data_IF_560913119580
#
_entry.id   IF_560913119580
#
_cell.length_a   1.000
_cell.length_b   1.000
_cell.length_c   1.000
_cell.angle_alpha   90.00
_cell.angle_beta   90.00
_cell.angle_gamma   90.00
#
_symmetry.space_group_name_H-M   'P 1'
#
loop_
_entity.id
_entity.type
_entity.pdbx_description
1 polymer ?
#
# COMPACT_ATOMS: atom_id res chain seq x y z
N UNK A 1 25.63 -4.50 -18.34
CA UNK A 1 25.55 -5.77 -17.73
C UNK A 1 24.20 -6.16 -18.52
N UNK A 2 23.99 -7.91 -18.61
CA UNK A 2 23.25 -8.71 -19.24
C UNK A 2 21.78 -8.46 -18.26
N UNK A 3 21.04 -7.88 -18.24
CA UNK A 3 20.14 -8.03 -16.96
C UNK A 3 19.50 -9.23 -16.96
N UNK A 4 19.75 -10.10 -16.16
CA UNK A 4 18.78 -11.31 -16.41
C UNK A 4 17.63 -11.10 -15.77
N UNK A 5 16.51 -11.85 -16.60
CA UNK A 5 14.91 -11.93 -16.14
C UNK A 5 14.70 -12.48 -14.75
N UNK A 6 13.79 -12.26 -14.22
CA UNK A 6 13.15 -13.39 -13.52
C UNK A 6 12.11 -14.28 -13.99
N UNK A 7 12.50 -15.79 -14.11
CA UNK A 7 11.52 -16.50 -14.84
C UNK A 7 10.76 -17.42 -13.65
N UNK A 8 9.41 -17.29 -13.35
CA UNK A 8 8.26 -17.94 -12.91
C UNK A 8 7.90 -19.47 -13.74
N UNK A 9 7.98 -20.70 -13.42
CA UNK A 9 7.80 -21.63 -13.69
C UNK A 9 6.02 -22.10 -13.34
N UNK A 10 5.61 -22.89 -14.74
CA UNK A 10 3.80 -22.76 -14.18
C UNK A 10 3.42 -21.85 -14.50
N UNK A 11 1.68 -22.05 -14.52
CA UNK A 11 0.35 -20.84 -14.98
C UNK A 11 0.94 -19.59 -13.48
N UNK A 12 -0.41 -18.79 -14.29
CA UNK A 12 -0.47 -17.15 -13.43
C UNK A 12 -0.42 -17.98 -12.03
N UNK A 13 0.15 -17.50 -11.13
CA UNK A 13 0.49 -17.10 -9.74
C UNK A 13 -0.44 -16.68 -9.23
N UNK A 14 -1.42 -16.79 -9.23
CA UNK A 14 -2.62 -16.10 -8.36
C UNK A 14 -2.69 -15.45 -7.29
N UNK A 15 -1.87 -15.97 -6.23
CA UNK A 15 -1.58 -14.85 -4.81
C UNK A 15 -0.70 -14.24 -5.00
N UNK A 16 0.32 -14.17 -5.65
CA UNK A 16 1.03 -13.11 -6.24
C UNK A 16 0.17 -11.96 -7.09
N UNK A 17 -0.95 -12.70 -8.20
CA UNK A 17 -1.59 -11.40 -8.74
C UNK A 17 -2.60 -10.85 -7.89
N UNK A 18 -3.21 -11.14 -7.09
CA UNK A 18 -4.19 -10.91 -6.20
C UNK A 18 -3.56 -9.78 -4.75
N UNK A 19 -1.74 -10.39 -5.02
CA UNK A 19 -1.22 -9.35 -3.91
C UNK A 19 -1.18 -7.71 -4.58
N UNK A 20 -0.66 -7.94 -5.89
CA UNK A 20 -0.55 -6.80 -6.62
C UNK A 20 -1.28 -6.32 -7.11
N UNK A 21 -2.80 -6.60 -7.39
CA UNK A 21 -4.00 -5.94 -7.56
C UNK A 21 -4.11 -5.12 -6.69
N UNK A 22 -4.00 -5.94 -5.31
CA UNK A 22 -4.66 -4.81 -4.36
C UNK A 22 -3.56 -3.62 -3.44
N UNK A 23 -2.30 -3.38 -4.38
CA UNK A 23 -1.58 -2.10 -4.40
C UNK A 23 -2.17 -1.07 -4.44
N UNK A 24 -2.41 0.41 -4.06
CA UNK A 24 -2.49 1.96 -4.15
C UNK A 24 -1.44 2.23 -4.95
N UNK A 25 -1.56 2.99 -6.10
CA UNK A 25 -0.80 3.65 -6.63
C UNK A 25 -0.48 5.22 -6.13
N UNK A 26 0.74 5.16 -5.51
CA UNK A 26 1.18 6.09 -4.72
C UNK A 26 2.26 6.61 -5.51
N UNK A 27 2.01 8.19 -5.95
CA UNK A 27 3.24 9.13 -6.43
C UNK A 27 3.89 9.70 -5.34
N UNK A 28 5.30 9.22 -6.12
CA UNK A 28 6.51 9.20 -5.14
C UNK A 28 7.72 10.12 -5.95
N UNK A 29 8.66 10.77 -4.92
CA UNK A 29 9.63 11.45 -5.33
C UNK A 29 10.66 10.44 -5.39
N UNK A 30 11.07 9.50 -4.42
CA UNK A 30 12.06 8.65 -3.91
C UNK A 30 11.25 7.45 -3.49
N UNK A 31 11.79 6.20 -3.88
CA UNK A 31 11.53 5.11 -2.94
C UNK A 31 11.42 5.53 -1.29
N UNK A 32 12.08 6.24 -0.78
CA UNK A 32 12.42 6.25 0.88
C UNK A 32 11.16 6.92 1.40
N UNK A 33 10.23 7.47 0.06
CA UNK A 33 9.17 8.63 0.72
C UNK A 33 8.03 7.95 1.18
N UNK A 34 8.19 6.59 1.25
CA UNK A 34 6.73 6.14 2.02
C UNK A 34 8.50 4.71 3.05
N UNK A 35 7.78 4.04 4.21
CA UNK A 35 8.61 3.31 4.97
C UNK A 35 8.14 1.67 4.12
N UNK A 36 9.52 1.23 4.46
CA UNK A 36 9.61 -0.20 3.53
C UNK A 36 8.21 -1.23 4.48
N UNK A 37 7.85 -1.06 5.19
CA UNK A 37 6.51 -1.52 5.28
C UNK A 37 5.15 -1.34 4.44
N UNK A 38 5.27 0.04 4.15
CA UNK A 38 4.45 0.33 2.69
C UNK A 38 4.59 0.20 1.24
N UNK A 39 5.47 -0.30 1.09
CA UNK A 39 6.16 -0.73 -0.36
C UNK A 39 5.37 -2.19 -0.73
N UNK A 40 4.82 -2.87 0.44
CA UNK A 40 3.79 -4.02 0.40
C UNK A 40 2.25 -3.59 0.04
N UNK A 41 2.26 -2.23 0.29
CA UNK A 41 0.66 -2.11 -0.33
C UNK A 41 0.48 -0.91 -1.08
N UNK A 42 1.87 -0.28 -1.55
CA UNK A 42 1.84 0.85 -2.31
C UNK A 42 1.93 0.18 -3.82
N UNK A 43 1.47 0.45 -4.59
CA UNK A 43 2.18 0.50 -5.99
C UNK A 43 3.01 2.10 -6.48
N UNK A 44 4.41 1.63 -6.52
CA UNK A 44 5.54 3.58 -6.52
C UNK A 44 6.32 3.10 -7.72
N UNK A 45 6.46 4.06 -8.51
CA UNK A 45 7.74 4.24 -9.26
C UNK A 45 8.38 5.39 -8.72
N UNK A 46 9.89 5.31 -8.07
CA UNK A 46 10.12 6.76 -7.58
C UNK A 46 10.59 7.78 -8.70
N UNK A 47 10.01 8.72 -9.23
CA UNK A 47 9.98 9.63 -9.70
C UNK A 47 9.34 10.07 -10.57
N UNK A 48 8.12 8.98 -10.63
CA UNK A 48 6.61 9.13 -11.63
C UNK A 48 5.58 9.60 -10.76
N UNK A 49 5.77 11.04 -10.16
CA UNK A 49 4.67 11.18 -9.68
C UNK A 49 3.43 12.06 -10.26
N UNK A 50 2.99 11.05 -11.12
CA UNK A 50 1.86 10.92 -11.99
C UNK A 50 0.97 9.55 -11.73
N UNK A 51 -0.28 9.83 -11.29
CA UNK A 51 -1.20 8.60 -10.99
C UNK A 51 -1.73 7.48 -12.66
N UNK A 52 -1.89 8.87 -13.93
CA UNK A 52 -2.07 8.28 -14.80
C UNK A 52 -0.89 7.06 -15.77
N UNK A 53 0.04 7.90 -15.20
CA UNK A 53 1.56 7.05 -16.09
C UNK A 53 1.67 5.37 -14.99
N UNK A 54 1.74 6.06 -13.08
CA UNK A 54 1.51 4.83 -12.41
C UNK A 54 0.08 3.57 -12.89
N UNK A 55 -1.25 4.24 -13.48
CA UNK A 55 -1.99 3.65 -13.82
C UNK A 55 -1.64 2.36 -14.53
N UNK A 56 -1.32 3.30 -15.85
CA UNK A 56 -0.59 2.20 -17.14
C UNK A 56 0.49 1.38 -16.74
N UNK A 57 1.58 1.51 -15.90
CA UNK A 57 2.79 0.90 -15.37
C UNK A 57 2.29 -0.63 -14.45
N UNK A 58 1.60 -0.04 -14.05
CA UNK A 58 0.31 -1.09 -12.69
C UNK A 58 -0.52 -2.37 -13.90
N UNK A 59 -1.11 -1.48 -14.49
CA UNK A 59 -1.51 -2.35 -16.20
C UNK A 59 -0.46 -3.24 -16.60
N UNK A 60 0.27 -2.71 -16.91
CA UNK A 60 1.26 -3.09 -18.02
C UNK A 60 1.61 -4.59 -17.13
N UNK A 61 2.10 -4.17 -15.99
CA UNK A 61 3.06 -5.68 -15.07
C UNK A 61 1.64 -6.37 -14.66
N UNK A 62 0.63 -6.00 -14.25
CA UNK A 62 -0.78 -6.74 -13.95
C UNK A 62 -0.61 -7.84 -15.26
N UNK A 63 -0.94 -7.70 -16.64
CA UNK A 63 -1.08 -7.82 -17.93
C UNK A 63 0.75 -9.08 -17.90
N UNK A 64 1.55 -8.57 -17.53
CA UNK A 64 2.86 -9.65 -17.68
C UNK A 64 2.58 -10.69 -16.60
N UNK A 65 2.24 -10.30 -15.18
CA UNK A 65 1.47 -11.69 -13.99
C UNK A 65 0.94 -12.68 -14.49
N UNK A 66 -0.07 -12.14 -15.38
CA UNK A 66 -1.52 -13.03 -15.76
C UNK A 66 -1.38 -13.82 -16.97
N UNK A 67 -0.69 -12.89 -18.02
CA UNK A 67 -0.12 -13.81 -19.18
C UNK A 67 1.30 -14.72 -19.52
N UNK A 68 1.70 -13.98 -18.33
CA UNK A 68 3.47 -14.69 -18.36
C UNK A 68 4.43 -13.63 -19.79
N UNK A 69 3.76 -12.48 -20.05
CA UNK A 69 4.52 -11.63 -20.71
C UNK A 69 6.14 -11.49 -20.20
N UNK A 70 6.87 -11.03 -20.73
CA UNK A 70 8.11 -11.36 -20.77
C UNK A 70 8.69 -9.82 -20.37
N UNK A 71 10.18 -9.50 -19.99
CA UNK A 71 11.06 -7.97 -19.94
C UNK A 71 10.67 -7.07 -20.97
N UNK A 72 11.02 -7.73 -21.86
CA UNK A 72 11.18 -7.36 -23.41
C UNK A 72 9.60 -6.55 -24.03
N UNK A 73 8.37 -7.54 -23.91
CA UNK A 73 7.47 -6.94 -23.86
C UNK A 73 7.02 -5.58 -23.14
N UNK A 74 7.84 -5.88 -22.20
CA UNK A 74 7.24 -4.57 -20.83
C UNK A 74 8.23 -2.99 -21.55
N UNK A 75 9.07 -4.18 -22.22
CA UNK A 75 9.77 -2.48 -22.28
C UNK A 75 9.53 -1.87 -23.52
N UNK A 76 8.64 -2.37 -24.76
CA UNK A 76 8.39 -1.83 -25.87
C UNK A 76 6.82 -0.94 -24.84
N UNK A 77 6.52 -1.50 -24.05
CA UNK A 77 5.14 -0.72 -23.42
C UNK A 77 5.33 0.70 -22.64
N UNK A 78 6.67 0.07 -22.11
CA UNK A 78 7.53 1.23 -21.21
C UNK A 78 8.03 2.25 -21.62
N UNK A 79 8.63 2.10 -23.24
CA UNK A 79 9.08 3.25 -24.10
C UNK A 79 7.47 4.26 -24.38
N UNK A 80 6.81 3.28 -24.57
CA UNK A 80 5.40 3.74 -25.25
C UNK A 80 4.49 4.66 -24.28
N UNK A 81 4.66 4.21 -23.21
CA UNK A 81 4.07 5.12 -21.83
C UNK A 81 5.23 6.58 -21.19
N UNK A 82 6.58 6.09 -21.23
CA UNK A 82 7.14 7.30 -20.78
C UNK A 82 7.05 8.36 -21.99
N UNK A 83 6.50 8.01 -23.52
CA UNK A 83 6.43 9.16 -24.40
C UNK A 83 5.63 9.51 -24.40
N UNK A 84 4.11 9.03 -23.89
CA UNK A 84 2.72 9.37 -24.15
C UNK A 84 2.51 10.37 -22.40
N UNK A 85 3.11 10.03 -21.88
CA UNK A 85 3.29 10.33 -20.51
C UNK A 85 4.08 12.11 -20.32
N UNK A 86 4.96 12.10 -21.32
CA UNK A 86 6.21 12.85 -21.23
C UNK A 86 7.53 12.77 -20.25
N UNK A 87 7.10 11.56 -19.62
CA UNK A 87 7.61 11.51 -18.01
C UNK A 87 9.67 11.62 -18.57
N UNK A 88 10.36 12.06 -17.34
CA UNK A 88 11.84 12.35 -17.79
C UNK A 88 12.21 11.78 -16.57
N UNK A 89 13.50 10.59 -16.90
CA UNK A 89 13.74 9.72 -15.60
C UNK A 89 15.06 9.72 -15.63
N UNK A 90 15.85 9.59 -14.61
CA UNK A 90 17.49 9.06 -14.75
C UNK A 90 17.28 7.76 -14.83
N UNK A 91 18.64 7.89 -15.19
CA UNK A 91 19.40 6.31 -15.82
C UNK A 91 18.77 5.88 -16.98
N UNK A 92 19.56 4.72 -17.66
CA UNK A 92 19.51 4.11 -19.24
C UNK A 92 18.36 3.60 -19.21
N UNK A 93 17.12 3.77 -20.23
CA UNK A 93 15.60 3.48 -20.18
C UNK A 93 16.03 1.77 -20.11
N UNK A 94 17.02 0.73 -20.64
CA UNK A 94 16.87 -0.28 -20.85
C UNK A 94 16.92 -1.13 -18.70
N UNK A 95 18.01 0.09 -18.18
CA UNK A 95 17.77 -0.51 -16.76
C UNK A 95 16.96 0.53 -15.57
N UNK A 96 16.19 1.18 -16.44
CA UNK A 96 15.30 1.78 -15.70
C UNK A 96 13.73 0.73 -15.82
N UNK A 97 13.56 0.43 -16.89
CA UNK A 97 12.60 -0.80 -17.17
C UNK A 97 12.92 -1.97 -16.20
N UNK A 98 13.83 -2.82 -16.05
CA UNK A 98 14.32 -3.50 -15.61
C UNK A 98 14.19 -3.46 -14.35
N UNK A 99 14.34 -2.37 -13.54
CA UNK A 99 14.09 -2.23 -11.94
C UNK A 99 12.84 -2.37 -11.64
N UNK A 100 11.95 -1.60 -13.21
CA UNK A 100 10.75 -1.52 -12.31
C UNK A 100 9.74 -3.16 -12.07
N UNK A 101 10.40 -3.53 -13.61
CA UNK A 101 9.43 -5.11 -13.63
C UNK A 101 10.05 -6.05 -12.43
N UNK A 102 11.37 -6.57 -12.75
CA UNK A 102 11.64 -7.12 -11.75
C UNK A 102 11.65 -7.01 -10.18
N UNK A 103 11.59 -5.36 -9.89
CA UNK A 103 11.37 -5.47 -8.26
C UNK A 103 9.62 -5.85 -8.12
N UNK A 104 9.14 -5.23 -8.65
CA UNK A 104 7.52 -5.47 -9.05
C UNK A 104 7.07 -6.83 -8.58
N UNK A 105 8.02 -7.45 -10.29
CA UNK A 105 7.31 -9.14 -9.83
C UNK A 105 7.75 -10.00 -9.26
N UNK A 106 9.55 -9.66 -8.29
CA UNK A 106 9.89 -10.76 -7.70
C UNK A 106 9.01 -10.31 -6.04
N UNK A 107 9.00 -8.87 -5.57
CA UNK A 107 8.03 -8.84 -4.46
C UNK A 107 6.68 -9.35 -4.62
N UNK A 108 5.89 -9.24 -5.75
CA UNK A 108 4.53 -9.61 -5.72
C UNK A 108 4.44 -11.30 -5.77
N UNK A 109 5.65 -12.00 -6.05
CA UNK A 109 5.87 -13.36 -6.06
C UNK A 109 6.25 -14.02 -4.78
N UNK A 110 7.10 -13.06 -3.75
CA UNK A 110 7.70 -13.72 -2.47
C UNK A 110 6.09 -13.04 -1.56
N UNK A 111 4.89 -12.41 -1.96
CA UNK A 111 4.09 -12.34 -0.98
C UNK A 111 3.22 -13.25 -1.20
N UNK A 112 2.65 -13.82 -2.61
CA UNK A 112 2.66 -15.19 -2.80
C UNK A 112 2.80 -16.70 -2.21
N UNK A 113 4.16 -16.47 -2.34
CA UNK A 113 5.03 -17.75 -1.42
C UNK A 113 4.63 -17.53 -0.50
N UNK A 114 4.63 -15.82 0.77
CA UNK A 114 4.28 -16.08 1.88
C UNK A 114 3.25 -16.77 2.21
N UNK A 115 2.35 -16.40 1.60
CA UNK A 115 0.69 -16.29 1.76
C UNK A 115 0.82 -18.18 2.21
N UNK A 116 1.22 -18.80 0.52
CA UNK A 116 1.30 -20.31 0.70
C UNK A 116 2.13 -21.32 1.83
N UNK A 117 2.99 -20.65 2.25
CA UNK A 117 4.41 -21.31 3.12
C UNK A 117 3.22 -21.02 4.59
N UNK A 118 2.75 -19.94 5.23
CA UNK A 118 2.01 -19.38 6.06
C UNK A 118 0.69 -20.50 6.24
N UNK A 119 0.11 -20.76 5.41
CA UNK A 119 -1.34 -21.36 5.26
C UNK A 119 -0.72 -22.61 5.39
N UNK A 120 0.32 -23.64 4.91
CA UNK A 120 1.20 -24.43 5.18
C UNK A 120 2.16 -25.02 6.26
N UNK A 121 1.86 -23.98 7.28
CA UNK A 121 3.25 -24.11 8.64
C UNK A 121 2.80 -25.14 8.72
N UNK A 122 1.67 -25.81 9.16
CA UNK A 122 1.36 -26.66 10.32
C UNK A 122 1.91 -28.16 9.25
N UNK A 123 2.21 -28.48 8.19
CA UNK A 123 2.96 -29.35 7.38
C UNK A 123 4.53 -29.39 7.34
N UNK A 124 4.95 -28.14 7.41
CA UNK A 124 6.03 -27.38 7.02
C UNK A 124 6.26 -25.81 8.14
N UNK A 125 6.85 -26.58 9.07
CA UNK A 125 6.99 -25.62 10.02
C UNK A 125 8.24 -24.58 9.90
N UNK A 126 9.07 -24.84 9.35
CA UNK A 126 9.70 -24.41 9.26
C UNK A 126 10.85 -23.28 7.24
N UNK A 127 11.32 -22.65 7.73
CA UNK A 127 11.28 -21.89 6.37
C UNK A 127 13.56 -21.96 6.40
N UNK A 128 14.02 -22.74 5.12
CA UNK A 128 15.34 -22.74 4.88
C UNK A 128 15.55 -21.24 3.75
N UNK A 129 16.68 -20.48 3.88
CA UNK A 129 16.70 -19.57 3.70
C UNK A 129 17.84 -20.05 2.28
N UNK A 130 17.45 -19.37 1.05
CA UNK A 130 17.88 -20.23 -0.04
C UNK A 130 18.61 -19.27 -0.93
N UNK A 131 20.25 -19.05 -0.72
CA UNK A 131 20.84 -17.84 -2.02
C UNK A 131 21.12 -17.85 -3.18
N UNK A 132 20.13 -17.68 -4.40
CA UNK A 132 20.45 -17.94 -5.75
C UNK A 132 22.05 -17.71 -6.26
N UNK A 133 22.65 -18.73 -6.32
CA UNK A 133 23.77 -18.94 -7.03
C UNK A 133 24.07 -17.95 -8.48
N UNK A 134 24.50 -17.08 -8.59
CA UNK A 134 24.70 -16.74 -9.58
C UNK A 134 25.86 -15.48 -9.63
N UNK A 135 26.41 -15.23 -11.02
CA UNK A 135 27.67 -14.10 -10.78
C UNK A 135 27.17 -12.73 -9.71
N UNK A 136 26.20 -12.28 -10.17
CA UNK A 136 25.51 -10.59 -9.06
C UNK A 136 25.00 -11.24 -8.04
N UNK A 137 25.30 -12.45 -6.97
CA UNK A 137 24.82 -12.61 -5.81
C UNK A 137 25.66 -12.03 -4.74
N UNK A 138 24.96 -11.19 -3.67
CA UNK A 138 25.62 -10.33 -2.90
C UNK A 138 26.28 -11.87 -2.28
N UNK A 139 27.61 -11.18 -1.69
CA UNK A 139 28.48 -12.49 -0.48
C UNK A 139 27.95 -11.97 0.65
N UNK A 140 26.91 -11.00 1.31
CA UNK A 140 26.51 -10.81 2.31
C UNK A 140 25.55 -11.74 2.57
N UNK A 141 24.85 -12.17 1.70
CA UNK A 141 23.79 -13.17 1.96
C UNK A 141 24.00 -14.86 1.98
N UNK A 142 25.39 -14.66 1.87
CA UNK A 142 25.76 -15.99 1.67
C UNK A 142 26.00 -16.78 3.62
N UNK A 143 26.21 -15.92 3.99
CA UNK A 143 25.99 -16.48 5.66
C UNK A 143 24.35 -16.94 6.40
N UNK A 144 23.37 -16.49 5.58
CA UNK A 144 22.20 -17.00 5.66
C UNK A 144 21.84 -18.20 4.52
N UNK A 145 22.95 -18.68 4.05
CA UNK A 145 22.48 -19.93 3.03
C UNK A 145 22.23 -20.91 3.59
N UNK A 146 21.08 -21.71 3.81
CA UNK A 146 20.83 -22.76 4.51
C UNK A 146 20.33 -22.59 5.72
N UNK A 147 20.45 -21.39 6.19
CA UNK A 147 19.96 -21.28 7.72
C UNK A 147 18.09 -21.64 7.58
N UNK A 148 17.82 -22.53 8.74
CA UNK A 148 16.41 -23.18 9.10
C UNK A 148 15.91 -22.81 10.30
N UNK A 149 14.70 -22.03 10.36
CA UNK A 149 14.27 -21.82 11.06
C UNK A 149 12.85 -21.77 11.38
N UNK A 150 11.91 -21.95 12.18
CA UNK A 150 10.87 -21.69 12.14
C UNK A 150 10.07 -20.66 11.28
N UNK A 151 9.03 -20.67 10.98
CA UNK A 151 8.69 -20.05 9.78
C UNK A 151 7.98 -18.53 11.01
N UNK A 152 7.68 -19.00 12.18
CA UNK A 152 7.46 -17.83 13.10
C UNK A 152 8.23 -17.02 13.77
N UNK A 153 9.33 -17.91 13.47
CA UNK A 153 10.66 -16.88 13.93
C UNK A 153 10.94 -15.73 13.85
N UNK A 154 11.47 -14.05 14.00
CA UNK A 154 11.50 -12.94 14.12
C UNK A 154 12.56 -12.50 13.12
N UNK A 155 13.51 -13.51 12.67
CA UNK A 155 14.48 -13.31 11.44
C UNK A 155 13.87 -13.09 10.26
N UNK A 156 12.27 -13.67 10.00
CA UNK A 156 12.14 -13.67 8.46
C UNK A 156 10.59 -12.48 8.28
N UNK A 157 10.45 -10.98 9.78
CA UNK A 157 10.15 -9.89 9.68
C UNK A 157 11.19 -8.75 8.48
N UNK A 158 12.39 -9.37 8.96
CA UNK A 158 13.28 -8.34 8.14
C UNK A 158 13.94 -9.24 7.02
N UNK A 159 14.20 -10.01 7.28
CA UNK A 159 15.26 -11.31 6.17
C UNK A 159 14.26 -12.15 5.69
N UNK A 160 13.39 -11.90 5.46
CA UNK A 160 12.28 -12.69 4.47
C UNK A 160 12.34 -11.89 2.74
N UNK A 161 13.15 -12.65 1.62
CA UNK A 161 13.69 -12.13 0.73
C UNK A 161 11.98 -11.30 -0.19
N UNK A 162 12.63 -10.33 -0.76
CA UNK A 162 13.83 -9.93 -1.44
C UNK A 162 14.55 -8.80 -0.31
N UNK A 163 15.66 -8.97 0.12
CA UNK A 163 16.56 -8.43 0.66
C UNK A 163 17.81 -7.18 0.13
N UNK A 164 16.61 -6.51 -0.84
CA UNK A 164 17.29 -5.25 -1.43
C UNK A 164 17.22 -5.07 -2.89
N UNK A 165 17.61 -4.37 -3.28
CA UNK A 165 17.39 -3.86 -5.25
C UNK A 165 18.29 -5.42 -5.57
N UNK A 166 17.43 -6.01 -7.00
CA UNK A 166 18.12 -6.80 -7.90
C UNK A 166 18.04 -8.06 -7.11
N UNK A 167 17.93 -8.19 -5.38
CA UNK A 167 17.97 -9.50 -5.08
C UNK A 167 16.45 -10.81 -5.41
N UNK A 168 17.93 -11.86 -5.29
CA UNK A 168 17.20 -12.88 -6.17
C UNK A 168 16.98 -14.26 -5.32
N UNK A 169 17.80 -13.90 -3.81
CA UNK A 169 17.13 -15.28 -2.73
C UNK A 169 15.82 -15.73 -2.71
N UNK A 170 15.33 -16.53 -2.01
CA UNK A 170 14.13 -17.12 -1.69
C UNK A 170 14.24 -17.69 -0.60
N UNK A 171 13.01 -18.39 0.04
CA UNK A 171 13.40 -19.58 1.18
C UNK A 171 12.22 -20.51 0.52
N UNK A 172 12.55 -21.56 1.52
CA UNK A 172 12.43 -22.83 0.87
C UNK A 172 11.44 -23.48 2.24
N UNK A 173 10.20 -23.87 1.84
CA UNK A 173 9.42 -24.49 2.89
C UNK A 173 9.88 -25.94 3.51
N UNK A 174 9.71 -26.46 4.43
CA UNK A 174 10.70 -27.77 5.48
C UNK A 174 9.84 -27.79 5.95
N UNK A 175 9.55 -29.14 5.87
CA UNK A 175 8.58 -30.18 7.35
C UNK A 175 9.56 -31.04 8.15
N UNK A 176 9.22 -31.97 9.14
CA UNK A 176 10.00 -32.24 10.09
C UNK A 176 10.37 -33.62 9.20
N UNK A 177 9.93 -34.49 8.08
CA UNK A 177 10.05 -35.44 7.40
C UNK A 177 11.51 -35.09 6.24
N UNK A 178 11.64 -33.63 6.03
CA UNK A 178 12.19 -33.26 5.12
C UNK A 178 13.84 -33.34 5.56
N UNK A 179 13.69 -32.45 7.12
CA UNK A 179 14.89 -32.24 8.17
C UNK A 179 15.49 -33.78 8.37
N UNK A 180 14.29 -34.77 8.64
CA UNK A 180 15.17 -35.94 9.13
C UNK A 180 15.93 -36.73 7.83
N UNK A 181 15.00 -36.54 6.53
CA UNK A 181 15.92 -37.20 5.84
C UNK A 181 17.13 -36.70 4.99
N UNK A 182 17.41 -35.44 5.42
CA UNK A 182 18.82 -34.92 5.09
C UNK A 182 19.37 -34.04 6.20
N UNK A 183 19.43 -34.69 7.40
CA UNK A 183 20.62 -34.59 8.95
C UNK A 183 19.89 -32.91 9.19
N UNK A 184 18.87 -32.29 8.90
CA UNK A 184 18.93 -30.96 8.47
C UNK A 184 18.74 -30.83 10.11
N UNK A 185 19.23 -29.16 10.72
CA UNK A 185 18.49 -29.26 12.27
C UNK A 185 18.13 -27.24 12.23
N UNK A 186 17.48 -27.13 13.27
CA UNK A 186 17.17 -25.54 13.08
C UNK A 186 18.53 -24.92 13.81
N UNK A 187 18.75 -23.63 12.91
CA UNK A 187 19.49 -23.20 13.42
C UNK A 187 19.60 -22.47 14.23
N UNK A 188 20.52 -22.16 15.23
CA UNK A 188 21.37 -21.58 16.30
C UNK A 188 22.39 -20.00 16.15
N UNK A 189 21.92 -19.05 16.69
CA UNK A 189 22.75 -17.93 16.28
C UNK A 189 23.02 -17.65 15.34
N UNK A 190 22.12 -17.50 14.33
CA UNK A 190 22.23 -16.65 13.09
C UNK A 190 22.49 -15.34 13.25
N UNK A 191 23.67 -15.13 12.51
CA UNK A 191 24.62 -14.24 12.20
C UNK A 191 23.74 -12.85 11.24
N UNK A 192 23.19 -12.17 12.13
CA UNK A 192 23.25 -10.63 11.84
C UNK A 192 23.73 -9.47 11.95
N UNK A 193 24.10 -8.35 11.45
CA UNK A 193 24.35 -7.12 11.81
C UNK A 193 23.61 -6.25 11.38
N UNK A 194 23.96 -4.84 12.24
CA UNK A 194 23.12 -3.74 11.72
C UNK A 194 23.04 -3.37 10.27
N UNK A 195 22.24 -3.05 9.79
CA UNK A 195 22.07 -3.08 7.90
C UNK A 195 23.08 -3.87 7.42
N UNK A 196 22.80 -5.23 7.52
CA UNK A 196 22.50 -6.43 7.17
C UNK A 196 21.85 -6.21 6.14
N UNK A 197 20.44 -6.73 6.04
CA UNK A 197 19.28 -5.73 4.66
C UNK A 197 19.43 -4.43 5.08
N UNK A 198 19.23 -3.59 3.92
CA UNK A 198 19.12 -2.32 3.99
C UNK A 198 17.60 -1.98 4.48
N UNK A 199 17.25 -0.71 5.32
CA UNK A 199 16.18 -0.58 5.82
C UNK A 199 14.75 0.05 5.13
N UNK A 200 15.33 0.31 3.89
CA UNK A 200 13.94 0.29 2.56
C UNK A 200 13.70 -0.82 2.17
N UNK A 201 14.25 -1.84 2.36
CA UNK A 201 13.81 -3.58 2.25
C UNK A 201 13.70 -4.77 3.66
N UNK A 202 14.16 -3.79 5.02
CA UNK A 202 13.69 -4.75 6.26
C UNK A 202 12.54 -4.84 6.47
N UNK A 203 11.62 -5.63 5.73
CA UNK A 203 10.36 -5.86 6.04
C UNK A 203 10.18 -7.57 4.87
N UNK A 204 8.95 -7.76 5.83
CA UNK A 204 8.29 -9.24 5.43
C UNK A 204 7.21 -8.59 4.24
N UNK A 205 7.35 -8.76 2.88
CA UNK A 205 6.10 -8.06 1.94
C UNK A 205 4.79 -9.50 2.51
N UNK A 206 4.96 -10.34 2.58
CA UNK A 206 3.75 -10.84 2.66
C UNK A 206 2.88 -10.64 4.22
N UNK A 207 3.78 -10.70 4.92
CA UNK A 207 3.83 -10.49 6.49
C UNK A 207 3.29 -8.90 6.57
N UNK A 208 4.12 -7.97 5.43
CA UNK A 208 3.25 -6.28 5.76
C UNK A 208 2.09 -6.05 4.66
N UNK A 209 1.79 -6.77 4.04
CA UNK A 209 0.49 -6.71 3.24
C UNK A 209 -0.22 -7.01 4.73
N UNK A 210 -0.37 -7.90 5.89
CA UNK A 210 -1.37 -8.32 6.48
C UNK A 210 -2.53 -7.11 6.46
N UNK A 211 -3.73 -7.14 6.34
CA UNK A 211 -4.69 -6.12 6.36
C UNK A 211 -5.79 -6.67 7.56
N UNK A 212 -5.87 -6.07 8.81
CA UNK A 212 -6.71 -6.41 9.68
C UNK A 212 -8.21 -6.81 9.56
N UNK A 213 -8.17 -8.06 9.65
CA UNK A 213 -9.30 -8.98 9.27
C UNK A 213 -10.70 -8.73 10.02
N UNK A 214 -10.57 -8.08 11.29
CA UNK A 214 -11.96 -7.61 12.20
C UNK A 214 -11.10 -6.31 13.11
N UNK A 215 -12.26 -6.31 14.00
CA UNK A 215 -11.92 -4.75 14.93
C UNK A 215 -11.03 -5.38 15.45
N UNK A 216 -9.70 -5.11 15.33
CA UNK A 216 -8.48 -4.94 16.64
C UNK A 216 -8.26 -3.84 17.41
N UNK A 217 -7.76 -4.20 18.81
CA UNK A 217 -7.24 -3.03 19.65
C UNK A 217 -5.95 -2.27 18.86
N UNK A 218 -6.05 -1.09 18.61
CA UNK A 218 -4.76 -0.34 17.69
C UNK A 218 -4.47 0.90 18.44
N UNK A 219 -3.13 1.17 18.43
CA UNK A 219 -2.94 2.53 18.98
C UNK A 219 -2.53 3.19 17.44
N UNK A 220 -3.10 3.87 16.66
CA UNK A 220 -2.91 4.27 15.33
C UNK A 220 -1.99 5.94 15.43
N UNK A 221 -0.88 5.82 15.22
CA UNK A 221 -0.07 7.33 15.37
C UNK A 221 0.58 7.57 14.23
N UNK A 222 0.43 8.80 13.63
CA UNK A 222 1.42 9.06 12.22
C UNK A 222 2.59 8.86 12.10
N UNK A 223 3.01 8.11 11.07
CA UNK A 223 4.57 7.81 10.98
C UNK A 223 4.79 9.68 10.45
N UNK A 224 5.93 10.27 11.30
CA UNK A 224 6.43 11.77 11.14
C UNK A 224 6.79 12.08 9.61
N UNK A 225 6.00 12.84 8.76
CA UNK A 225 6.65 13.36 7.86
C UNK A 225 7.24 14.84 7.27
N UNK A 226 7.69 14.92 7.10
CA UNK A 226 8.65 16.19 6.79
C UNK A 226 7.66 17.46 5.67
N UNK A 227 6.45 16.38 5.12
CA UNK A 227 6.17 17.07 3.53
C UNK A 227 4.99 17.20 4.30
N UNK A 228 4.31 18.63 3.79
CA UNK A 228 3.17 19.21 4.08
C UNK A 228 2.60 19.97 2.78
N UNK A 229 1.99 20.49 2.68
CA UNK A 229 1.06 21.63 1.44
C UNK A 229 2.33 22.40 1.35
N UNK A 230 2.97 23.26 2.20
CA UNK A 230 4.01 24.38 1.54
C UNK A 230 5.13 23.47 0.82
N UNK A 231 5.39 22.34 1.11
CA UNK A 231 6.22 21.61 0.49
C UNK A 231 6.07 21.57 -1.15
N UNK A 232 4.43 21.00 -1.07
CA UNK A 232 3.90 20.99 -2.72
C UNK A 232 3.26 22.10 -2.94
N UNK A 233 3.54 23.54 -2.66
CA UNK A 233 3.64 24.78 -3.02
C UNK A 233 2.12 25.14 -3.40
N UNK A 234 0.90 24.18 -2.31
CA UNK A 234 0.00 24.49 -2.19
C UNK A 234 -0.61 26.02 -1.43
N UNK A 235 -1.70 26.66 -2.27
CA UNK A 235 -2.26 27.76 -0.79
C UNK A 235 -2.54 27.31 -0.04
N UNK A 236 -2.10 28.32 1.56
CA UNK A 236 -2.47 28.29 2.45
C UNK A 236 -3.86 28.59 2.88
N UNK A 237 -4.76 28.88 2.24
CA UNK A 237 -6.38 28.36 2.47
C UNK A 237 -6.55 27.86 1.59
N UNK A 238 -8.14 26.53 2.08
CA UNK A 238 -8.44 25.77 1.50
C UNK A 238 -9.97 26.87 0.65
N UNK A 239 -10.01 26.24 -0.59
CA UNK A 239 -11.22 27.41 -0.90
C UNK A 239 -12.02 27.03 -0.82
N UNK A 240 -13.78 27.70 -0.11
CA UNK A 240 -14.80 27.47 -0.08
C UNK A 240 -15.64 27.27 -1.19
N UNK A 241 -15.96 25.50 -1.58
CA UNK A 241 -17.10 25.41 -2.71
C UNK A 241 -18.54 25.43 -2.29
N UNK A 242 -19.35 25.86 -3.00
CA UNK A 242 -20.82 25.66 -2.96
C UNK A 242 -21.22 24.47 -2.63
N UNK A 243 -21.79 23.60 -1.51
CA UNK A 243 -22.18 22.33 -1.63
C UNK A 243 -23.41 22.02 -2.30
N UNK A 244 -23.34 21.20 -2.79
CA UNK A 244 -24.44 20.42 -4.21
C UNK A 244 -25.34 19.54 -3.18
N UNK A 245 -25.03 19.14 -1.75
CA UNK A 245 -26.19 19.07 -1.02
C UNK A 245 -25.93 19.91 0.11
N UNK A 246 -27.84 20.05 0.80
CA UNK A 246 -27.44 20.15 2.12
C UNK A 246 -27.26 19.52 3.43
N UNK A 247 -26.73 19.75 4.14
CA UNK A 247 -26.67 19.48 5.37
C UNK A 247 -27.76 18.49 5.61
N UNK A 248 -27.45 17.18 6.36
CA UNK A 248 -28.46 16.42 6.95
C UNK A 248 -28.81 16.98 7.91
N UNK A 249 -30.47 15.74 8.81
CA UNK A 249 -30.86 15.99 9.82
C UNK A 249 -28.96 15.92 10.74
N UNK A 250 -29.51 16.35 12.24
CA UNK A 250 -28.94 16.02 13.06
C UNK A 250 -29.41 14.56 13.56
N UNK A 251 -28.79 14.09 14.56
CA UNK A 251 -28.71 12.42 15.11
C UNK A 251 -28.97 12.76 16.54
N UNK A 252 -29.49 12.20 16.98
CA UNK A 252 -29.33 11.83 19.09
C UNK A 252 -28.76 10.06 19.10
N UNK A 253 -28.34 9.10 18.11
CA UNK A 253 -28.49 7.95 18.33
C UNK A 253 -27.76 7.19 17.06
N UNK A 254 -26.74 5.93 17.38
CA UNK A 254 -26.36 5.43 16.26
C UNK A 254 -27.53 5.03 14.95
N UNK A 255 -28.92 4.77 15.76
CA UNK A 255 -29.70 4.25 14.50
C UNK A 255 -29.93 5.21 13.40
N UNK A 256 -29.99 6.72 14.12
CA UNK A 256 -30.18 7.59 13.04
C UNK A 256 -29.00 8.04 11.84
N UNK A 257 -27.97 7.92 12.26
CA UNK A 257 -26.70 7.82 12.20
C UNK A 257 -26.65 6.64 10.62
N UNK A 258 -26.80 5.40 11.33
CA UNK A 258 -27.31 4.55 10.30
C UNK A 258 -28.18 5.00 9.23
N UNK A 259 -29.15 5.47 9.60
CA UNK A 259 -30.48 5.43 8.80
C UNK A 259 -29.72 6.58 7.57
N UNK A 260 -29.40 7.88 8.36
CA UNK A 260 -28.50 9.10 7.70
C UNK A 260 -27.58 8.34 6.41
N UNK A 261 -26.89 7.47 6.75
CA UNK A 261 -25.47 6.75 5.82
C UNK A 261 -26.58 5.88 4.38
N UNK A 262 -27.53 5.02 4.87
CA UNK A 262 -28.52 4.25 4.04
C UNK A 262 -29.07 5.22 3.23
N UNK A 263 -29.48 6.52 3.59
CA UNK A 263 -30.15 6.79 2.49
C UNK A 263 -29.22 7.87 1.66
N UNK A 264 -28.29 8.30 2.51
CA UNK A 264 -26.86 9.00 1.53
C UNK A 264 -26.27 7.71 0.32
N UNK A 265 -25.93 6.67 0.76
CA UNK A 265 -25.68 5.63 -0.13
C UNK A 265 -26.93 5.42 -1.17
N UNK A 266 -28.34 5.16 -0.96
CA UNK A 266 -29.04 4.65 -1.69
C UNK A 266 -29.38 3.04 -1.34
N UNK A 267 -28.95 2.63 -0.14
CA UNK A 267 -28.43 1.10 0.34
C UNK A 267 -27.80 1.01 0.78
N UNK A 268 -27.29 -0.42 1.25
CA UNK A 268 -26.60 -0.81 2.36
C UNK A 268 -25.03 -0.36 2.22
N UNK A 269 -24.57 -0.17 0.74
CA UNK A 269 -23.09 0.17 0.18
C UNK A 269 -23.60 1.02 -1.08
N UNK A 270 -22.29 1.72 -1.31
CA UNK A 270 -22.39 2.56 -2.50
C UNK A 270 -20.95 2.36 -2.37
N UNK A 271 -20.16 2.97 -4.12
CA UNK A 271 -18.98 3.16 -4.60
C UNK A 271 -18.87 4.72 -5.00
N UNK A 272 -17.92 5.57 -4.37
CA UNK A 272 -17.45 6.26 -5.24
C UNK A 272 -16.11 6.73 -5.35
N UNK A 273 -15.63 7.07 -6.77
CA UNK A 273 -14.79 7.42 -7.57
C UNK A 273 -14.25 8.45 -7.53
N UNK A 274 -12.83 8.61 -6.48
CA UNK A 274 -12.27 10.33 -6.97
C UNK A 274 -11.72 10.31 -8.39
N UNK A 275 -11.09 11.53 -8.21
CA UNK A 275 -9.92 12.53 -9.28
C UNK A 275 -9.36 11.78 -9.68
N UNK A 276 -8.47 10.77 -8.90
CA UNK A 276 -7.24 9.88 -8.86
C UNK A 276 -7.75 8.66 -9.23
N UNK A 277 -9.18 8.38 -10.15
CA UNK A 277 -9.39 6.92 -10.23
C UNK A 277 -9.43 5.96 -9.11
N UNK A 278 -9.21 6.61 -8.09
CA UNK A 278 -9.24 5.16 -6.79
C UNK A 278 -10.85 5.56 -6.84
N UNK A 279 -12.17 4.26 -6.43
CA UNK A 279 -12.83 3.93 -5.75
C UNK A 279 -12.86 3.64 -4.13
N UNK A 280 -13.88 4.53 -3.66
CA UNK A 280 -13.87 4.26 -2.18
C UNK A 280 -15.12 3.56 -1.84
N UNK A 281 -14.95 2.39 -1.84
CA UNK A 281 -16.34 1.79 -0.85
C UNK A 281 -16.72 1.89 0.58
N UNK A 282 -18.63 2.36 0.84
CA UNK A 282 -18.63 2.84 2.05
C UNK A 282 -19.96 1.78 1.98
N UNK A 283 -20.18 0.95 3.09
CA UNK A 283 -21.13 0.23 3.87
C UNK A 283 -21.76 0.79 5.04
N UNK A 284 -23.40 1.23 5.15
CA UNK A 284 -23.84 1.30 6.14
C UNK A 284 -23.37 0.59 7.92
N UNK A 285 -22.67 -0.87 7.92
CA UNK A 285 -22.43 -1.18 8.89
C UNK A 285 -21.19 -0.05 8.90
N UNK A 286 -20.22 -0.54 7.96
CA UNK A 286 -18.84 0.52 8.39
C UNK A 286 -19.03 2.08 8.45
N UNK A 287 -19.39 2.66 8.15
CA UNK A 287 -19.28 3.86 8.30
C UNK A 287 -20.41 4.24 9.42
N UNK A 288 -21.53 3.69 9.29
CA UNK A 288 -22.61 4.26 10.37
C UNK A 288 -22.33 3.57 11.62
N UNK A 289 -21.64 2.24 11.82
CA UNK A 289 -21.53 2.07 13.30
C UNK A 289 -20.32 3.06 14.14
N UNK A 290 -19.50 3.43 13.08
CA UNK A 290 -17.98 4.42 13.33
C UNK A 290 -18.61 6.03 13.55
N UNK A 291 -18.92 6.71 13.03
CA UNK A 291 -19.64 7.61 12.77
C UNK A 291 -20.43 8.29 13.89
N UNK A 292 -19.59 9.58 14.54
CA UNK A 292 -20.37 9.56 15.67
C UNK A 292 -21.55 10.30 15.34
N UNK A 293 -22.82 10.97 16.25
CA UNK A 293 -23.71 11.22 16.07
C UNK A 293 -24.03 13.07 15.44
N UNK A 294 -23.01 13.23 16.19
CA UNK A 294 -22.39 14.76 16.11
C UNK A 294 -22.23 15.58 14.69
N UNK A 295 -21.20 14.43 13.86
CA UNK A 295 -21.28 14.27 12.36
C UNK A 295 -22.38 13.99 11.39
N UNK A 296 -23.86 13.66 11.92
CA UNK A 296 -24.57 13.16 10.75
C UNK A 296 -24.92 14.56 9.88
N UNK A 297 -25.15 15.43 10.65
CA UNK A 297 -25.36 16.17 9.57
C UNK A 297 -24.64 16.34 8.13
N UNK A 298 -23.37 15.90 8.18
CA UNK A 298 -21.94 16.30 6.94
C UNK A 298 -22.16 15.07 6.39
N UNK A 299 -23.23 13.76 6.80
CA UNK A 299 -23.09 12.50 5.70
C UNK A 299 -23.46 12.91 4.45
N UNK A 300 -24.23 13.15 3.99
CA UNK A 300 -24.90 13.56 2.45
C UNK A 300 -23.91 15.31 1.74
N UNK A 301 -22.90 14.94 2.71
CA UNK A 301 -21.68 15.64 1.69
C UNK A 301 -20.74 14.69 1.09
N UNK A 302 -20.56 13.40 1.94
CA UNK A 302 -19.39 12.57 1.32
C UNK A 302 -19.20 12.57 0.12
N UNK A 303 -20.03 12.15 -0.62
CA UNK A 303 -20.18 11.80 -2.59
C UNK A 303 -18.89 12.87 -2.76
N UNK A 304 -19.46 14.49 -2.40
CA UNK A 304 -19.05 15.65 -3.36
C UNK A 304 -17.27 15.54 -2.72
N UNK A 305 -17.27 15.18 -1.51
CA UNK A 305 -15.61 15.03 -0.88
C UNK A 305 -14.71 13.89 -1.66
N UNK A 306 -15.46 12.88 -1.96
CA UNK A 306 -14.69 12.12 -2.54
C UNK A 306 -14.18 11.88 -4.00
N UNK A 307 -15.80 12.65 -4.41
CA UNK A 307 -15.73 12.68 -6.24
C UNK A 307 -15.03 14.36 -6.63
N UNK A 308 -14.94 14.87 -5.88
CA UNK A 308 -14.19 16.34 -5.93
C UNK A 308 -13.87 16.99 -4.89
N UNK A 309 -12.75 16.07 -3.83
CA UNK A 309 -12.12 17.41 -3.37
C UNK A 309 -11.21 18.24 -4.01
N UNK A 310 -10.70 19.51 -2.73
CA UNK A 310 -10.01 19.81 -3.03
C UNK A 310 -8.26 19.83 -3.31
N UNK A 311 -8.46 18.27 -2.19
CA UNK A 311 -6.94 17.87 -2.25
C UNK A 311 -6.99 16.50 -1.46
N UNK A 312 -6.48 15.58 -2.44
CA UNK A 312 -6.07 14.32 -1.47
C UNK A 312 -5.07 13.84 -1.14
N UNK A 313 -4.91 13.02 0.30
CA UNK A 313 -3.46 13.07 0.94
C UNK A 313 -3.28 11.92 1.62
N UNK A 314 -2.14 11.26 1.28
CA UNK A 314 -1.34 10.20 1.93
C UNK A 314 -0.52 10.09 3.52
N UNK A 315 -1.12 9.55 4.28
CA UNK A 315 -0.33 9.35 5.52
C UNK A 315 -0.06 7.99 5.81
N UNK A 316 1.21 8.02 5.79
CA UNK A 316 1.69 6.47 6.75
C UNK A 316 1.08 6.96 8.10
N UNK A 317 0.16 5.68 8.66
CA UNK A 317 0.22 5.60 10.33
C UNK A 317 0.92 4.12 10.45
N UNK A 318 1.54 4.23 11.77
CA UNK A 318 1.89 2.91 12.43
C UNK A 318 1.22 2.36 13.75
N UNK A 319 0.55 1.58 13.99
CA UNK A 319 0.12 0.74 15.11
C UNK A 319 1.28 0.89 16.34
N UNK A 320 1.45 1.33 17.37
CA UNK A 320 2.02 1.40 18.47
C UNK A 320 1.83 -0.40 19.05
N UNK A 321 0.86 -0.81 18.99
CA UNK A 321 1.03 -1.97 19.74
C UNK A 321 1.69 -3.35 19.08
N UNK A 322 0.99 -2.96 17.43
CA UNK A 322 1.65 -4.20 16.32
C UNK A 322 3.03 -4.14 15.60
N UNK A 323 3.35 -3.13 15.34
CA UNK A 323 4.19 -2.16 14.58
C UNK A 323 3.73 -2.02 13.31
N UNK A 324 2.70 -2.84 12.95
CA UNK A 324 2.07 -2.21 11.63
C UNK A 324 1.54 -1.10 11.22
N UNK A 325 2.10 -0.84 9.79
CA UNK A 325 1.83 0.65 9.05
C UNK A 325 0.55 0.25 8.51
N UNK A 326 -0.50 1.31 8.25
CA UNK A 326 -1.75 1.27 7.30
C UNK A 326 -1.51 2.71 6.48
N UNK A 327 -1.95 2.26 5.10
CA UNK A 327 -1.88 3.68 4.28
C UNK A 327 -3.43 4.60 4.23
N UNK A 328 -3.59 5.47 5.18
CA UNK A 328 -4.62 6.51 5.55
C UNK A 328 -4.70 7.33 4.49
N UNK A 329 -6.02 7.41 3.26
CA UNK A 329 -5.93 8.58 2.65
C UNK A 329 -7.08 9.36 3.34
N UNK A 330 -6.47 11.24 3.20
CA UNK A 330 -7.46 12.00 3.33
C UNK A 330 -8.29 13.08 2.55
N UNK A 331 -9.06 13.03 2.51
CA UNK A 331 -10.01 13.84 1.07
C UNK A 331 -10.57 15.32 1.76
N UNK A 332 -9.90 16.00 1.15
CA UNK A 332 -9.96 17.12 1.80
C UNK A 332 -10.72 18.21 0.91
N UNK A 333 -12.10 18.96 1.35
CA UNK A 333 -13.09 20.20 1.35
C UNK A 333 -13.20 21.32 2.47
N UNK A 334 -13.22 22.64 1.51
CA UNK A 334 -14.23 23.31 2.82
C UNK A 334 -15.47 23.59 1.88
N UNK A 335 -16.56 23.49 2.79
CA UNK A 335 -17.56 24.38 2.28
C UNK A 335 -18.23 25.92 2.34
N UNK A 336 -18.79 26.62 1.72
CA UNK A 336 -18.98 28.08 1.78
C UNK A 336 -20.60 27.96 2.46
N UNK A 337 -21.03 27.97 4.13
CA UNK A 337 -21.57 27.75 4.70
C UNK A 337 -21.73 28.97 5.71
N UNK A 338 -23.08 29.53 6.11
CA UNK A 338 -23.55 30.31 7.36
C UNK A 338 -21.90 30.35 8.28
N UNK A 339 -21.70 29.29 8.65
CA UNK A 339 -20.14 29.40 9.74
C UNK A 339 -19.68 28.36 8.60
N UNK A 340 -18.34 29.22 8.10
CA UNK A 340 -17.64 28.13 7.12
C UNK A 340 -16.98 26.76 7.95
N UNK A 341 -17.47 25.60 6.86
CA UNK A 341 -17.76 24.15 7.10
C UNK A 341 -16.31 23.50 6.40
N UNK A 342 -15.69 23.29 7.27
CA UNK A 342 -14.24 22.60 6.74
C UNK A 342 -14.37 21.33 6.99
N UNK A 343 -14.48 20.16 5.93
CA UNK A 343 -14.65 18.88 6.27
C UNK A 343 -13.29 18.32 5.44
N UNK A 344 -13.06 16.92 6.59
CA UNK A 344 -12.38 15.85 5.83
C UNK A 344 -12.75 14.55 6.03
N UNK A 345 -12.68 13.84 5.18
CA UNK A 345 -12.86 12.43 5.29
C UNK A 345 -11.82 11.34 5.17
N UNK A 346 -11.57 10.58 6.26
CA UNK A 346 -10.53 10.02 5.93
C UNK A 346 -10.67 8.54 5.75
N UNK A 347 -10.58 7.78 4.42
CA UNK A 347 -10.25 6.68 4.19
C UNK A 347 -9.31 5.55 4.59
N UNK A 348 -9.32 4.25 4.61
CA UNK A 348 -8.32 3.10 5.24
C UNK A 348 -8.00 2.63 4.29
N UNK A 349 -6.86 2.03 3.61
CA UNK A 349 -6.91 0.54 3.02
C UNK A 349 -7.39 -0.24 3.92
N UNK A 350 -8.70 -1.40 3.56
CA UNK A 350 -9.08 -2.12 4.06
C UNK A 350 -9.02 -3.68 3.03
N UNK A 351 -8.67 -4.56 2.92
CA UNK A 351 -9.02 -5.71 2.27
C UNK A 351 -8.26 -5.67 0.75
N UNK A 352 -7.67 -4.57 0.40
CA UNK A 352 -7.46 -3.76 -1.00
C UNK A 352 -8.83 -3.03 -1.60
N UNK A 353 -9.30 -2.65 -0.25
CA UNK A 353 -10.25 -1.45 -1.00
C UNK A 353 -9.98 -0.50 0.03
N UNK A 354 -10.78 0.68 -0.34
CA UNK A 354 -10.81 1.94 0.41
C UNK A 354 -11.91 1.89 1.68
N UNK A 355 -12.13 1.48 2.57
CA UNK A 355 -13.37 1.34 3.73
C UNK A 355 -12.28 2.00 4.88
N UNK A 356 -13.59 2.05 5.51
CA UNK A 356 -13.94 2.89 6.76
C UNK A 356 -13.16 3.94 7.50
N UNK A 357 -14.10 4.72 7.86
CA UNK A 357 -14.20 5.93 7.79
C UNK A 357 -14.06 7.30 8.92
N UNK A 358 -13.53 8.10 9.27
CA UNK A 358 -13.90 9.35 10.13
C UNK A 358 -14.06 10.40 9.11
N UNK A 359 -15.41 10.69 9.39
CA UNK A 359 -15.76 12.49 8.58
C UNK A 359 -15.59 13.27 9.74
N UNK A 360 -14.85 14.45 9.36
CA UNK A 360 -14.78 15.34 10.64
C UNK A 360 -14.83 16.64 10.24
N UNK A 361 -15.92 17.54 11.17
CA UNK A 361 -16.25 18.39 10.74
C UNK A 361 -15.73 19.67 11.42
N UNK A 362 -15.15 20.93 11.13
CA UNK A 362 -14.70 21.72 11.72
C UNK A 362 -15.04 23.34 11.26
N UNK A 363 -15.21 24.13 11.99
CA UNK A 363 -15.19 25.86 11.32
C UNK A 363 -13.70 26.53 11.48
N UNK A 364 -12.97 26.13 12.08
CA UNK A 364 -11.77 26.27 12.34
C UNK A 364 -10.48 25.91 11.21
N UNK A 365 -10.42 26.61 9.98
CA UNK A 365 -9.34 26.39 9.07
C UNK A 365 -8.11 25.56 9.40
N UNK A 366 -7.12 26.27 10.38
CA UNK A 366 -6.64 25.51 10.92
C UNK A 366 -6.43 23.59 11.22
N UNK A 367 -7.49 23.29 11.58
CA UNK A 367 -7.55 21.97 11.93
C UNK A 367 -7.64 21.20 10.53
N UNK A 368 -8.03 21.79 9.39
CA UNK A 368 -7.53 21.25 7.77
C UNK A 368 -6.53 21.64 7.62
N UNK A 369 -5.75 22.32 8.10
CA UNK A 369 -4.04 22.76 7.23
C UNK A 369 -3.66 21.32 8.40
N UNK A 370 -3.74 20.67 9.38
CA UNK A 370 -3.05 19.65 10.05
C UNK A 370 -3.19 18.57 9.37
N UNK A 371 -4.35 18.71 8.70
CA UNK A 371 -4.63 17.50 7.56
C UNK A 371 -4.01 17.25 6.31
N UNK A 372 -3.21 18.58 5.79
CA UNK A 372 -2.33 18.50 4.89
C UNK A 372 -0.84 18.23 5.12
N UNK A 373 -1.08 16.86 5.16
CA UNK A 373 0.82 16.74 5.32
C UNK A 373 0.66 15.21 4.99
N UNK A 374 2.37 14.61 4.84
CA UNK A 374 2.19 13.40 4.07
C UNK A 374 2.95 13.90 2.45
N UNK A 375 2.14 12.85 1.52
CA UNK A 375 2.16 12.44 0.00
C UNK A 375 1.04 13.24 -0.22
N UNK A 376 1.05 14.17 -1.08
CA UNK A 376 -0.39 14.57 -2.12
C UNK A 376 -0.37 14.08 -3.18
N UNK A 377 -1.43 13.38 -3.41
CA UNK A 377 -1.94 12.58 -4.28
C UNK A 377 -2.60 13.28 -5.33
N UNK A 378 -3.52 14.14 -4.88
CA UNK A 378 -4.43 15.22 -5.93
C UNK A 378 -4.12 16.22 -5.18
N UNK A 379 -4.49 17.13 -6.16
CA UNK A 379 -4.52 18.92 -5.83
C UNK A 379 -5.50 19.45 -7.02
N UNK A 380 -6.43 19.76 -7.11
CA UNK A 380 -7.09 21.06 -7.78
C UNK A 380 -6.48 21.65 -8.11
#
# INVERSE_FOLDING_TARGET
>A
MPESEVRFGGGPFEDAIAHFQRKVRVPVTTYRDLPAQMHAKAFMVAGAANDALLADFQQSLLLAMKQGTTLAAFRDDFDRMVKAHGWQYRGEPGWRSAVIFNTNMRTANMAGHWKRMWEDREMHPYLRYVQVQRPTKRPEHAVWHGVILPIEDPFWDAHFPPNGWGCKCTVQNVSNARMEAEGWQVSENVETFPGDVPEDWAYNVGKAERVSTGPEKAAWEPIASSRDFTTYKRPVSVPQDTPRAGLGPEADGRGEVMDAVRKMLGGPANTFTGPDGLSVGITAATLGEHLKPDRAPAIPLLPEIIEEPFEIWLMPYQDRLTGRVELRRRYIKAFAMPKSLYVWFIAEWRKGELGDVTLIRSSKARELQKMRRGILVYGR
#
